data_IF_576290479180
#
_entry.id   IF_576290479180
#
_cell.length_a   1.000
_cell.length_b   1.000
_cell.length_c   1.000
_cell.angle_alpha   90.00
_cell.angle_beta   90.00
_cell.angle_gamma   90.00
#
_symmetry.space_group_name_H-M   'P 1'
#
loop_
_entity.id
_entity.type
_entity.pdbx_description
1 polymer ?
#
# COMPACT_ATOMS: atom_id res chain seq x y z
N UNK A 1 -8.11 -11.86 1.30
CA UNK A 1 -7.46 -10.04 1.98
C UNK A 1 -6.35 -11.18 2.90
N UNK A 2 -6.44 -12.48 3.29
CA UNK A 2 -5.11 -13.56 4.10
C UNK A 2 -3.96 -13.52 3.12
N UNK A 3 -4.13 -13.95 1.86
CA UNK A 3 -3.10 -14.43 0.77
C UNK A 3 -2.03 -13.38 0.63
N UNK A 4 -2.73 -11.86 0.51
CA UNK A 4 -2.31 -11.07 -0.22
C UNK A 4 -1.05 -10.23 0.99
N UNK A 5 -1.04 -10.42 1.84
CA UNK A 5 -0.92 -10.31 3.98
C UNK A 5 0.32 -11.18 3.91
N UNK A 6 0.36 -12.29 3.44
CA UNK A 6 1.39 -13.41 3.50
C UNK A 6 2.58 -13.01 2.76
N UNK A 7 1.44 -12.70 1.18
CA UNK A 7 2.86 -12.52 0.33
C UNK A 7 3.70 -11.04 0.35
N UNK A 8 2.86 -9.72 1.13
CA UNK A 8 3.65 -8.51 1.70
C UNK A 8 4.47 -8.77 2.21
N UNK A 9 4.39 -9.61 3.33
CA UNK A 9 4.86 -9.76 4.59
C UNK A 9 6.26 -10.57 4.05
N UNK A 10 6.05 -11.87 3.11
CA UNK A 10 6.88 -12.58 3.21
C UNK A 10 8.04 -11.80 1.86
N UNK A 11 7.37 -11.14 0.75
CA UNK A 11 8.86 -10.23 0.15
C UNK A 11 9.28 -8.65 0.12
N UNK A 12 8.75 -8.32 1.35
CA UNK A 12 8.96 -6.93 1.58
C UNK A 12 9.20 -7.19 3.26
N UNK A 13 8.86 -7.74 4.20
CA UNK A 13 8.99 -7.61 5.25
C UNK A 13 7.53 -6.98 5.78
N UNK A 14 7.17 -6.21 5.45
CA UNK A 14 6.05 -5.26 5.58
C UNK A 14 5.02 -6.02 5.86
N UNK A 15 4.42 -5.35 7.27
CA UNK A 15 3.53 -5.67 7.72
C UNK A 15 1.95 -5.25 7.53
N UNK A 16 1.39 -5.37 6.63
CA UNK A 16 0.22 -4.86 5.54
C UNK A 16 -1.17 -4.36 6.45
N UNK A 17 -1.38 -4.93 7.55
CA UNK A 17 -1.87 -4.08 8.51
C UNK A 17 -1.70 -2.93 9.42
N UNK A 18 -0.44 -3.04 9.56
CA UNK A 18 -0.07 -1.52 10.68
C UNK A 18 0.76 -0.39 9.80
N UNK A 19 1.05 -1.49 8.12
CA UNK A 19 1.46 -0.30 7.05
C UNK A 19 0.08 0.00 6.72
N UNK A 20 -1.30 -0.14 6.09
CA UNK A 20 -2.37 0.23 5.95
C UNK A 20 -3.05 1.18 6.83
N UNK A 21 -2.40 1.07 8.26
CA UNK A 21 -3.23 1.79 9.67
C UNK A 21 -2.06 3.31 9.29
N UNK A 22 -0.92 2.98 8.95
CA UNK A 22 -0.33 3.99 9.00
C UNK A 22 -0.82 5.49 7.99
N UNK A 23 -0.70 4.46 6.99
CA UNK A 23 -1.06 5.63 5.33
C UNK A 23 -2.77 5.64 5.74
N UNK A 24 -3.30 5.38 6.65
CA UNK A 24 -5.23 5.92 7.02
C UNK A 24 -4.66 6.75 7.82
N UNK A 25 -3.64 7.20 8.64
CA UNK A 25 -3.27 7.90 9.60
C UNK A 25 -2.60 9.31 8.49
N UNK A 26 -2.09 8.66 7.72
CA UNK A 26 -1.80 10.39 6.43
C UNK A 26 -0.43 10.26 7.03
N UNK A 27 0.40 9.02 6.90
CA UNK A 27 1.87 9.70 6.83
C UNK A 27 2.63 8.77 5.69
N UNK A 28 3.28 9.48 4.67
CA UNK A 28 4.06 9.04 4.05
C UNK A 28 5.20 8.53 4.01
N UNK A 29 5.42 7.93 2.88
CA UNK A 29 6.61 6.91 2.76
C UNK A 29 8.30 7.03 3.52
N UNK A 30 7.97 8.08 3.91
CA UNK A 30 9.86 8.08 4.64
C UNK A 30 9.08 8.08 5.87
N UNK A 31 8.12 9.02 6.61
CA UNK A 31 7.53 8.56 7.78
C UNK A 31 6.88 7.36 8.18
N UNK A 32 6.76 6.36 7.44
CA UNK A 32 6.31 5.35 7.53
C UNK A 32 7.67 3.83 7.75
N UNK A 33 8.30 4.44 6.94
CA UNK A 33 9.94 4.06 6.76
C UNK A 33 10.39 4.17 8.16
N UNK A 34 10.42 5.65 8.96
CA UNK A 34 11.32 5.81 9.76
C UNK A 34 10.04 4.88 11.45
N UNK A 35 9.01 5.43 10.85
CA UNK A 35 7.91 5.17 12.37
C UNK A 35 7.90 3.78 12.84
N UNK A 36 8.21 2.87 11.55
CA UNK A 36 7.62 1.36 11.90
C UNK A 36 8.70 0.68 11.77
N UNK A 37 10.54 1.01 11.00
CA UNK A 37 11.75 0.59 10.67
C UNK A 37 11.66 -0.28 9.64
N UNK A 38 10.75 0.20 8.39
CA UNK A 38 11.17 -0.67 7.43
C UNK A 38 11.77 -0.08 6.11
N UNK A 39 12.10 -0.66 5.34
CA UNK A 39 13.19 0.02 4.10
C UNK A 39 12.31 1.09 3.25
N UNK A 40 12.34 1.96 2.99
CA UNK A 40 12.27 2.69 2.28
C UNK A 40 11.45 2.19 0.73
N UNK A 41 12.53 1.88 0.03
CA UNK A 41 12.09 1.27 -1.15
C UNK A 41 10.92 0.44 -0.92
N UNK A 42 11.29 -0.79 -0.37
CA UNK A 42 10.22 -1.34 -0.62
C UNK A 42 8.63 -1.01 0.30
N UNK A 43 8.69 -0.12 1.37
CA UNK A 43 7.26 0.59 1.16
C UNK A 43 6.60 1.28 0.08
N UNK A 44 7.83 2.20 -0.69
CA UNK A 44 7.27 2.61 -1.94
C UNK A 44 7.27 1.65 -3.08
N UNK A 45 7.54 0.24 -3.19
CA UNK A 45 6.69 -0.83 -4.08
C UNK A 45 5.36 -1.67 -3.33
N UNK A 46 5.48 -1.45 -2.15
CA UNK A 46 4.41 -2.48 -1.10
C UNK A 46 2.87 -0.38 -1.71
N UNK A 47 3.08 0.92 -1.90
CA UNK A 47 2.19 1.34 -1.57
C UNK A 47 1.92 1.44 -3.42
N UNK A 48 2.85 1.16 -4.58
CA UNK A 48 2.15 1.05 -5.64
C UNK A 48 1.46 0.12 -5.83
N UNK A 49 1.88 -0.85 -5.25
CA UNK A 49 1.42 -2.13 -5.44
C UNK A 49 -0.12 -2.48 -4.79
N UNK A 50 -0.51 -1.80 -3.99
CA UNK A 50 -1.82 -1.43 -3.62
C UNK A 50 -2.89 -0.54 -4.64
N UNK A 51 -2.05 0.59 -4.55
CA UNK A 51 -2.60 1.78 -5.62
C UNK A 51 -3.03 1.15 -6.90
N UNK A 52 -2.16 -0.13 -7.27
CA UNK A 52 -2.59 -0.64 -8.76
C UNK A 52 -3.92 -1.72 -8.55
N UNK A 53 -3.45 -2.20 -6.95
CA UNK A 53 -4.98 -3.20 -6.60
C UNK A 53 -6.17 -2.16 -6.48
N UNK A 54 -6.19 -1.51 -6.15
CA UNK A 54 -7.61 -0.18 -5.77
C UNK A 54 -7.55 0.23 -6.95
N UNK A 55 -6.86 0.25 -7.75
CA UNK A 55 -6.93 0.53 -9.53
C UNK A 55 -7.62 -0.34 -10.53
N UNK A 56 -7.66 -1.71 -10.09
CA UNK A 56 -7.84 -2.73 -11.05
C UNK A 56 -9.57 -3.07 -10.10
N UNK A 57 -9.50 -2.93 -8.98
CA UNK A 57 -10.60 -3.33 -8.39
C UNK A 57 -11.57 -1.94 -7.96
N UNK A 58 -11.56 -0.64 -8.49
CA UNK A 58 -12.78 0.25 -8.46
C UNK A 58 -12.32 1.32 -8.71
N UNK A 59 -11.45 1.77 -9.63
CA UNK A 59 -10.90 3.32 -9.94
C UNK A 59 -10.97 3.18 -11.68
N UNK A 60 -11.69 1.80 -12.49
CA UNK A 60 -12.12 2.37 -13.97
C UNK A 60 -13.28 2.45 -13.68
N UNK A 61 -13.90 2.52 -12.81
CA UNK A 61 -15.17 3.01 -12.68
C UNK A 61 -15.70 4.86 -12.63
N UNK A 62 -14.68 5.46 -12.76
CA UNK A 62 -14.51 6.81 -13.42
C UNK A 62 -13.81 7.34 -14.37
N UNK A 63 -13.50 6.20 -15.55
CA UNK A 63 -12.95 6.80 -16.39
C UNK A 63 -13.76 6.85 -18.02
N UNK A 64 -15.48 7.14 -17.35
CA UNK A 64 -16.74 7.28 -18.15
C UNK A 64 -17.96 8.52 -17.57
N UNK A 65 -17.14 9.56 -17.04
CA UNK A 65 -18.19 10.85 -16.53
C UNK A 65 -17.60 11.79 -16.74
N UNK A 66 -17.95 12.90 -18.45
CA UNK A 66 -17.07 13.59 -18.79
C UNK A 66 -16.29 13.76 -19.47
N UNK A 67 -16.43 13.65 -21.32
CA UNK A 67 -17.37 14.73 -21.49
C UNK A 67 -17.91 14.16 -22.94
#
# INVERSE_FOLDING_TARGET
MGVEQYKIKKEYGIDLYLFLDAVSLGFNDEEIADLIGYNLEDVKKVRQKLDNVGSEIGLNYKKDLND
#
